data_IF_442825405710
#
_entry.id   IF_442825405710
#
_cell.length_a   1.000
_cell.length_b   1.000
_cell.length_c   1.000
_cell.angle_alpha   90.00
_cell.angle_beta   90.00
_cell.angle_gamma   90.00
#
_symmetry.space_group_name_H-M   'P 1'
#
loop_
_entity.id
_entity.type
_entity.pdbx_description
1 polymer ?
#
# COMPACT_ATOMS: atom_id res chain seq x y z
N UNK A 1 7.97 24.56 -61.05
CA UNK A 1 8.72 23.46 -60.13
C UNK A 1 9.26 24.25 -59.11
N UNK A 2 9.39 25.28 -58.67
CA UNK A 2 9.96 25.94 -56.94
C UNK A 2 8.98 26.23 -56.57
N UNK A 3 7.71 26.47 -57.09
CA UNK A 3 6.39 26.48 -55.78
C UNK A 3 6.10 25.76 -55.23
N UNK A 4 6.22 24.49 -55.58
CA UNK A 4 5.59 23.12 -55.00
C UNK A 4 6.56 22.60 -54.09
N UNK A 5 7.79 23.15 -54.00
CA UNK A 5 8.96 22.58 -53.19
C UNK A 5 8.58 23.51 -52.04
N UNK A 6 7.84 25.00 -51.89
CA UNK A 6 7.65 26.00 -50.96
C UNK A 6 6.41 25.42 -49.96
N UNK A 7 5.49 24.55 -50.64
CA UNK A 7 4.46 24.40 -50.25
C UNK A 7 4.22 22.83 -49.81
N UNK A 8 5.05 22.17 -50.22
CA UNK A 8 5.16 21.00 -49.57
C UNK A 8 6.57 21.58 -48.02
N UNK A 9 7.67 22.12 -48.17
CA UNK A 9 8.15 22.86 -46.64
C UNK A 9 7.36 23.30 -46.14
N UNK A 10 6.18 23.75 -46.37
CA UNK A 10 5.12 25.01 -45.23
C UNK A 10 4.69 23.36 -44.77
N UNK A 11 4.00 22.71 -45.56
CA UNK A 11 3.05 21.69 -44.90
C UNK A 11 3.90 20.96 -44.27
N UNK A 12 5.22 20.45 -44.07
CA UNK A 12 6.17 19.95 -43.41
C UNK A 12 6.58 20.39 -41.82
N UNK A 13 6.73 21.53 -42.05
CA UNK A 13 6.41 22.61 -41.04
C UNK A 13 5.42 22.64 -40.06
N UNK A 14 4.27 23.17 -40.51
CA UNK A 14 2.80 23.10 -39.78
C UNK A 14 2.39 21.57 -39.42
N UNK A 15 2.93 20.46 -40.05
CA UNK A 15 2.53 19.11 -39.42
C UNK A 15 3.30 18.99 -38.01
N UNK A 16 4.32 19.46 -38.26
CA UNK A 16 5.86 18.92 -37.27
C UNK A 16 5.15 19.82 -36.04
N UNK A 17 4.53 21.25 -36.13
CA UNK A 17 4.33 22.05 -35.11
C UNK A 17 3.44 21.43 -34.25
N UNK A 18 1.98 20.70 -35.66
CA UNK A 18 0.91 20.02 -34.70
C UNK A 18 1.23 19.33 -33.67
N UNK A 19 2.05 18.53 -34.24
CA UNK A 19 2.59 17.28 -33.55
C UNK A 19 3.39 17.55 -32.63
N UNK A 20 4.11 18.31 -32.59
CA UNK A 20 5.31 18.72 -30.72
C UNK A 20 3.73 19.93 -30.26
N UNK A 21 2.87 20.05 -30.24
CA UNK A 21 2.23 21.02 -29.70
C UNK A 21 1.22 20.05 -28.93
N UNK A 22 0.73 19.05 -29.73
CA UNK A 22 0.10 17.72 -29.25
C UNK A 22 0.86 17.08 -27.92
N UNK A 23 1.98 16.55 -28.30
CA UNK A 23 2.80 15.60 -27.90
C UNK A 23 2.97 16.62 -26.22
N UNK A 24 3.65 18.13 -26.51
CA UNK A 24 3.78 18.84 -25.23
C UNK A 24 2.11 18.90 -24.22
N UNK A 25 0.95 18.90 -25.15
CA UNK A 25 0.00 19.12 -24.04
C UNK A 25 -0.64 17.71 -23.69
N UNK A 26 0.27 16.84 -24.29
CA UNK A 26 -0.29 14.92 -23.88
C UNK A 26 0.96 14.70 -22.47
N UNK A 27 2.03 15.48 -22.81
CA UNK A 27 2.79 15.35 -21.29
C UNK A 27 2.15 16.49 -20.32
N UNK A 28 1.53 17.56 -20.07
CA UNK A 28 1.07 18.67 -19.51
C UNK A 28 0.26 18.07 -18.36
N UNK A 29 -0.78 17.41 -19.29
CA UNK A 29 -2.53 16.94 -18.64
C UNK A 29 -1.51 15.67 -18.05
N UNK A 30 -1.27 14.79 -18.57
CA UNK A 30 -0.28 13.52 -17.86
C UNK A 30 -0.03 13.96 -16.40
N UNK A 31 1.34 14.98 -16.16
CA UNK A 31 1.59 15.34 -14.94
C UNK A 31 0.73 16.29 -13.76
N UNK A 32 -0.23 16.64 -14.87
CA UNK A 32 -1.53 16.79 -13.86
C UNK A 32 -2.14 15.83 -13.26
N UNK A 33 -2.57 15.16 -14.05
CA UNK A 33 -3.64 13.88 -13.70
C UNK A 33 -2.07 13.03 -12.19
N UNK A 34 -1.22 12.81 -12.31
CA UNK A 34 0.04 12.09 -11.43
C UNK A 34 -0.15 13.17 -10.23
N UNK A 35 -0.15 14.28 -10.38
CA UNK A 35 0.03 15.23 -9.15
C UNK A 35 -1.26 15.05 -8.32
N UNK A 36 -2.65 14.96 -9.24
CA UNK A 36 -3.85 14.71 -8.84
C UNK A 36 -4.04 13.44 -8.03
N UNK A 37 -3.55 12.18 -8.32
CA UNK A 37 -3.11 11.28 -7.98
C UNK A 37 -2.17 11.28 -6.82
N UNK A 38 -1.17 11.87 -6.67
CA UNK A 38 -0.34 11.91 -5.30
C UNK A 38 -1.15 12.38 -4.38
N UNK A 39 -1.44 13.53 -4.64
CA UNK A 39 -2.53 14.23 -3.63
C UNK A 39 -3.51 13.02 -2.58
N UNK A 40 -4.73 12.14 -3.82
CA UNK A 40 -5.20 11.82 -3.25
C UNK A 40 -4.45 11.26 -2.23
N UNK A 41 -3.68 10.19 -2.89
CA UNK A 41 -3.07 9.46 -2.02
C UNK A 41 -2.38 9.69 -0.31
N UNK A 42 -1.93 11.01 -0.41
CA UNK A 42 -1.46 11.52 0.64
C UNK A 42 -2.70 12.02 1.28
N UNK A 43 -4.02 12.67 1.05
CA UNK A 43 -4.75 12.48 1.69
C UNK A 43 -5.43 11.39 2.34
N UNK A 44 -5.50 10.24 1.53
CA UNK A 44 -6.10 8.95 2.15
C UNK A 44 -5.07 8.34 3.01
N UNK A 45 -4.11 8.39 2.62
CA UNK A 45 -2.62 8.22 3.92
C UNK A 45 -2.87 8.78 5.14
N UNK A 46 -3.51 10.25 5.25
CA UNK A 46 -3.40 11.34 6.71
C UNK A 46 -4.33 10.90 6.50
N UNK A 47 -6.04 10.58 6.74
CA UNK A 47 -6.70 9.83 6.79
C UNK A 47 -7.04 8.68 7.83
N UNK A 48 -6.55 7.80 7.36
CA UNK A 48 -6.12 6.47 7.95
C UNK A 48 -5.27 6.34 9.01
N UNK A 49 -3.80 7.38 9.35
CA UNK A 49 -3.59 7.91 10.44
C UNK A 49 -4.07 8.36 11.34
N UNK A 50 -5.00 9.37 11.02
CA UNK A 50 -5.86 9.57 11.92
C UNK A 50 -6.82 8.59 12.57
N UNK A 51 -7.38 7.99 11.93
CA UNK A 51 -8.24 6.87 12.12
C UNK A 51 -7.54 5.68 13.00
N UNK A 52 -6.23 5.62 12.53
CA UNK A 52 -5.27 4.38 13.76
C UNK A 52 -5.26 4.90 14.85
N UNK A 53 -4.85 6.50 15.34
CA UNK A 53 -4.52 7.45 15.91
C UNK A 53 -5.79 7.05 16.77
N UNK A 54 -7.28 7.87 16.38
CA UNK A 54 -8.38 7.57 17.29
C UNK A 54 -8.91 6.63 18.15
N UNK A 55 -8.24 5.18 17.12
CA UNK A 55 -8.63 4.00 17.66
C UNK A 55 -7.52 3.63 18.67
N UNK A 56 -6.54 3.73 19.05
CA UNK A 56 -5.46 4.10 19.70
C UNK A 56 -6.18 4.90 21.04
N UNK A 57 -6.78 6.57 20.86
CA UNK A 57 -6.92 7.10 21.98
C UNK A 57 -8.27 6.22 22.51
N UNK A 58 -9.19 5.82 21.60
CA UNK A 58 -10.54 5.46 22.17
C UNK A 58 -10.40 4.19 23.08
N UNK A 59 -9.28 3.27 22.64
CA UNK A 59 -8.73 1.87 23.36
C UNK A 59 -7.74 2.53 24.81
N UNK A 60 -7.22 4.11 25.07
CA UNK A 60 -6.57 4.07 25.75
C UNK A 60 -7.68 4.93 26.53
N UNK A 61 -8.51 5.65 26.43
CA UNK A 61 -9.98 6.07 27.31
C UNK A 61 -10.68 4.84 27.90
N UNK A 62 -10.46 4.11 27.18
CA UNK A 62 -11.35 2.53 28.03
C UNK A 62 -11.24 2.20 29.16
N UNK A 63 -10.11 2.79 29.63
CA UNK A 63 -9.79 2.25 30.98
C UNK A 63 -8.90 1.17 31.76
N UNK A 64 -8.28 0.77 32.33
CA UNK A 64 -7.61 -0.19 32.71
C UNK A 64 -7.70 -1.79 31.76
N UNK A 65 -7.20 -2.10 30.86
CA UNK A 65 -7.62 -3.33 30.61
C UNK A 65 -7.02 -4.41 31.78
N UNK A 66 -8.49 -5.27 32.26
CA UNK A 66 -8.12 -6.81 32.69
C UNK A 66 -7.10 -7.39 31.38
N UNK A 67 -5.80 -8.04 32.15
CA UNK A 67 -5.33 -8.49 31.08
C UNK A 67 -5.46 -9.47 30.11
N UNK A 68 -6.47 -8.75 29.01
CA UNK A 68 -7.07 -9.91 27.97
C UNK A 68 -5.82 -9.53 26.92
N UNK A 69 -5.82 -10.49 25.98
CA UNK A 69 -5.01 -10.41 24.57
C UNK A 69 -5.15 -9.11 24.15
N UNK A 70 -4.23 -8.81 23.89
CA UNK A 70 -3.91 -7.36 22.42
C UNK A 70 -4.67 -7.14 21.74
N UNK A 71 -5.66 -6.61 21.38
CA UNK A 71 -6.06 -6.79 20.10
C UNK A 71 -5.22 -6.11 18.87
N UNK A 72 -5.00 -7.07 18.05
CA UNK A 72 -4.31 -7.03 16.79
C UNK A 72 -5.34 -6.24 15.57
N UNK A 73 -4.88 -5.01 15.16
CA UNK A 73 -5.96 -4.54 13.97
C UNK A 73 -5.67 -5.44 12.71
N UNK A 74 -6.93 -5.40 11.92
CA UNK A 74 -6.81 -6.03 11.08
C UNK A 74 -5.82 -6.06 10.01
N UNK A 75 -5.48 -4.56 9.96
CA UNK A 75 -4.31 -4.23 8.85
C UNK A 75 -3.17 -4.96 9.19
N UNK A 76 -2.59 -5.10 10.69
CA UNK A 76 -1.22 -5.25 11.04
C UNK A 76 -1.67 -7.33 11.36
N UNK A 77 -2.90 -7.57 11.13
CA UNK A 77 -2.96 -8.78 10.87
C UNK A 77 -2.65 -9.58 9.45
N UNK A 78 -3.38 -8.93 8.60
CA UNK A 78 -2.14 -8.80 7.63
C UNK A 78 -1.23 -8.86 6.85
N UNK A 79 -0.51 -7.49 7.52
CA UNK A 79 0.95 -7.51 7.55
C UNK A 79 1.33 -8.60 8.43
N UNK A 80 1.10 -9.45 9.50
CA UNK A 80 1.69 -10.63 10.43
C UNK A 80 1.58 -11.69 9.68
N UNK A 81 0.25 -11.82 8.50
CA UNK A 81 -0.31 -13.10 7.77
C UNK A 81 1.11 -13.39 6.41
N UNK A 82 1.28 -11.56 6.32
CA UNK A 82 2.04 -12.02 4.78
C UNK A 82 3.89 -12.39 4.64
N UNK A 83 4.34 -11.08 6.41
CA UNK A 83 5.20 -12.13 6.79
C UNK A 83 5.68 -13.23 6.95
N UNK A 84 4.45 -14.10 7.77
CA UNK A 84 4.56 -15.52 7.67
C UNK A 84 4.48 -15.99 6.86
N UNK A 85 4.04 -15.92 5.96
CA UNK A 85 3.76 -16.54 4.16
C UNK A 85 5.21 -17.09 4.15
N UNK A 86 5.60 -15.28 4.05
CA UNK A 86 7.60 -15.00 3.01
C UNK A 86 8.70 -15.63 3.92
N UNK A 87 8.55 -16.13 5.49
CA UNK A 87 8.91 -16.48 6.42
C UNK A 87 8.83 -18.38 5.99
N UNK A 88 7.87 -18.83 5.93
CA UNK A 88 7.51 -20.21 5.70
C UNK A 88 7.94 -20.12 4.54
N UNK A 89 7.67 -19.83 3.40
CA UNK A 89 8.54 -20.01 2.11
C UNK A 89 10.32 -19.98 1.85
N UNK A 90 10.37 -18.59 2.67
CA UNK A 90 12.35 -19.07 3.24
C UNK A 90 12.52 -20.26 3.97
N UNK A 91 11.99 -20.35 4.77
CA UNK A 91 13.02 -21.52 5.89
C UNK A 91 12.38 -22.62 5.52
N UNK A 92 11.24 -23.26 4.58
CA UNK A 92 10.79 -24.35 4.45
C UNK A 92 10.50 -24.97 5.54
N UNK A 93 9.67 -24.05 6.75
CA UNK A 93 9.26 -24.41 8.12
C UNK A 93 8.13 -25.81 7.64
N UNK A 94 8.01 -27.05 8.37
CA UNK A 94 6.85 -28.05 8.20
C UNK A 94 5.20 -27.25 9.14
N UNK A 95 4.35 -28.06 8.40
CA UNK A 95 3.12 -27.32 8.45
C UNK A 95 3.04 -27.83 9.84
N UNK A 96 3.31 -28.48 10.63
CA UNK A 96 3.38 -28.90 12.52
C UNK A 96 3.52 -27.74 12.74
N UNK A 97 4.74 -27.44 12.45
CA UNK A 97 5.23 -25.82 13.46
C UNK A 97 5.07 -24.44 12.88
N UNK A 98 4.04 -24.46 12.25
CA UNK A 98 3.37 -23.31 11.46
C UNK A 98 2.77 -22.45 12.27
N UNK A 99 2.18 -23.25 13.32
CA UNK A 99 1.62 -22.39 14.93
C UNK A 99 2.19 -21.69 15.37
N UNK A 100 3.37 -22.79 15.79
CA UNK A 100 4.55 -22.03 16.89
C UNK A 100 5.26 -20.69 16.03
N UNK A 101 5.50 -20.76 14.63
CA UNK A 101 6.30 -19.58 14.26
C UNK A 101 5.33 -18.70 14.28
N UNK A 102 3.92 -18.73 13.91
CA UNK A 102 2.82 -17.97 14.00
C UNK A 102 2.80 -17.29 15.10
N UNK A 103 2.83 -17.95 16.15
CA UNK A 103 3.07 -17.40 17.44
C UNK A 103 4.16 -16.73 17.90
N UNK A 104 5.49 -17.10 17.49
CA UNK A 104 6.57 -16.38 17.74
C UNK A 104 6.85 -15.10 17.50
N UNK A 105 5.69 -14.76 15.83
CA UNK A 105 5.61 -13.97 15.31
C UNK A 105 4.85 -12.82 15.68
N UNK A 106 4.02 -13.41 16.18
CA UNK A 106 2.81 -12.43 16.78
C UNK A 106 3.52 -11.80 18.09
N UNK A 107 3.85 -12.47 19.30
CA UNK A 107 4.40 -12.09 19.98
C UNK A 107 5.82 -11.36 20.26
N UNK A 108 6.49 -11.02 18.62
CA UNK A 108 7.87 -10.19 18.77
C UNK A 108 7.08 -9.34 18.22
N UNK A 109 5.73 -8.97 17.28
CA UNK A 109 5.18 -7.32 17.28
C UNK A 109 4.53 -7.02 18.39
N UNK A 110 3.77 -7.96 19.05
CA UNK A 110 2.81 -7.32 19.87
C UNK A 110 3.80 -7.06 21.28
N UNK A 111 4.68 -7.94 21.60
CA UNK A 111 5.37 -7.71 22.56
C UNK A 111 4.45 -8.22 23.97
N UNK A 112 3.67 -9.12 23.99
CA UNK A 112 2.86 -9.88 24.80
C UNK A 112 2.79 -11.15 24.98
N UNK A 113 3.20 -11.36 25.79
CA UNK A 113 2.43 -13.28 26.03
C UNK A 113 1.27 -14.11 25.77
N UNK A 114 -0.04 -12.85 26.02
CA UNK A 114 -1.44 -13.36 25.36
C UNK A 114 -1.61 -12.78 23.77
N UNK A 115 -1.60 -14.32 22.69
CA UNK A 115 -2.00 -14.25 21.84
C UNK A 115 -3.55 -14.62 20.85
N UNK A 116 -4.33 -14.00 20.90
CA UNK A 116 -5.74 -14.36 20.24
C UNK A 116 -5.97 -15.64 19.48
N UNK A 117 -6.26 -16.76 19.76
CA UNK A 117 -6.06 -18.13 18.80
C UNK A 117 -7.01 -18.05 17.42
N UNK A 118 -7.79 -17.03 17.69
CA UNK A 118 -8.34 -16.93 16.66
C UNK A 118 -7.45 -16.26 15.41
N UNK A 119 -6.70 -15.51 15.74
CA UNK A 119 -5.95 -14.62 14.89
C UNK A 119 -4.69 -15.58 14.13
N UNK A 120 -4.15 -16.42 14.97
CA UNK A 120 -2.99 -17.67 14.60
C UNK A 120 -4.35 -18.49 13.60
N UNK A 121 -5.38 -18.95 13.88
CA UNK A 121 -6.14 -19.56 12.84
C UNK A 121 -6.17 -19.25 11.43
N UNK A 122 -6.25 -17.74 11.63
CA UNK A 122 -6.13 -17.17 10.32
C UNK A 122 -5.06 -16.68 9.76
N UNK A 123 -4.25 -16.42 10.72
CA UNK A 123 -3.02 -16.50 10.17
C UNK A 123 -2.25 -17.61 9.25
N UNK A 124 -2.26 -19.15 10.11
CA UNK A 124 -1.87 -20.30 9.26
C UNK A 124 -3.11 -20.83 8.20
N UNK A 125 -4.06 -20.25 8.38
CA UNK A 125 -5.16 -20.80 7.08
C UNK A 125 -4.45 -20.39 5.58
N UNK A 126 -4.49 -21.53 5.23
CA UNK A 126 -4.19 -21.10 3.44
C UNK A 126 -4.43 -20.67 2.47
#
# INVERSE_FOLDING_TARGET
MAETHIEVARAVIETSFRLRHHSLAGTASFRRDMDHSRRAIEASRELLKRLRQRHRDDMAREGDPEPGPVAVSAFDADILRSAFRNLVRETGVPECEWRHLAESLVREYVGCEQVDVGLLDWITHK
#
